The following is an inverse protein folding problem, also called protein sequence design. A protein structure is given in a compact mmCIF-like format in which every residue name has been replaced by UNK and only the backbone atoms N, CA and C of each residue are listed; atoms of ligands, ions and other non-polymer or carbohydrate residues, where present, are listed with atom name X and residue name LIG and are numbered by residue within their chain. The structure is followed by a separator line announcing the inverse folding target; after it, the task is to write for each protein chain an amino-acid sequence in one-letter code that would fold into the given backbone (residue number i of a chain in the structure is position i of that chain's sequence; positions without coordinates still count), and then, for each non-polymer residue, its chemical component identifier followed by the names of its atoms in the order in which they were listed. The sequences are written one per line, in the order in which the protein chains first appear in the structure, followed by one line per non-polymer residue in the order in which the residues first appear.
data_IF_669530829185
#
_entry.id   IF_669530829185
#
_cell.length_a   1.000
_cell.length_b   1.000
_cell.length_c   1.000
_cell.angle_alpha   90.00
_cell.angle_beta   90.00
_cell.angle_gamma   90.00
#
_symmetry.space_group_name_H-M   'P 1'
#
loop_
_entity.id
_entity.type
_entity.pdbx_description
1 polymer ?
#
# COMPACT_ATOMS: atom_id res chain seq x y z
N UNK A 1 19.65 16.73 3.94
CA UNK A 1 18.53 15.73 2.66
C UNK A 1 17.25 16.08 2.61
N UNK A 2 16.92 15.78 1.70
CA UNK A 2 15.49 16.27 1.25
C UNK A 2 14.40 15.38 1.69
N UNK A 3 13.45 15.83 2.38
CA UNK A 3 12.48 15.22 3.46
C UNK A 3 10.63 15.62 3.01
N UNK A 4 10.35 14.77 2.49
CA UNK A 4 9.03 15.03 2.06
C UNK A 4 7.93 15.11 4.00
N UNK A 5 7.31 16.01 3.91
CA UNK A 5 6.40 16.63 4.69
C UNK A 5 5.12 16.95 4.57
N UNK A 6 4.33 16.75 5.23
CA UNK A 6 2.65 17.12 5.20
C UNK A 6 2.61 18.76 5.07
N UNK A 7 2.51 19.74 4.06
CA UNK A 7 2.54 21.08 4.46
C UNK A 7 0.94 21.53 3.95
N UNK A 8 0.17 22.49 4.24
CA UNK A 8 -1.22 22.64 4.37
C UNK A 8 -1.24 23.09 2.61
N UNK A 9 -2.23 22.77 2.04
CA UNK A 9 -2.68 22.90 0.59
C UNK A 9 -2.15 24.44 0.22
N UNK A 10 -2.41 25.64 1.54
CA UNK A 10 -1.72 26.80 0.87
C UNK A 10 -0.80 27.57 1.24
N UNK A 11 -0.15 26.88 1.45
CA UNK A 11 1.28 26.90 1.95
C UNK A 11 2.22 27.42 0.98
N UNK A 12 2.04 27.18 -0.02
CA UNK A 12 3.11 27.40 -1.47
C UNK A 12 4.25 26.77 -1.52
N UNK A 13 4.24 25.72 -0.26
CA UNK A 13 5.71 24.72 -0.21
C UNK A 13 4.96 23.25 -0.97
N UNK A 14 5.18 23.19 -1.80
CA UNK A 14 5.16 21.89 -3.00
C UNK A 14 5.70 20.79 -2.77
N UNK A 15 6.74 21.12 -2.30
CA UNK A 15 7.78 20.02 -2.64
C UNK A 15 8.25 19.50 -1.37
N UNK A 16 9.64 18.97 -1.84
CA UNK A 16 10.72 18.46 -0.18
C UNK A 16 10.91 19.60 0.55
N UNK A 17 11.82 19.69 1.71
CA UNK A 17 12.17 20.16 2.42
C UNK A 17 13.28 20.22 2.83
N UNK A 18 14.33 21.25 2.90
CA UNK A 18 15.89 20.46 2.63
C UNK A 18 15.91 20.64 4.44
N UNK A 19 16.91 19.28 5.36
CA UNK A 19 17.26 19.30 6.38
C UNK A 19 19.02 19.14 6.29
N UNK A 20 19.39 19.32 7.80
CA UNK A 20 20.56 18.83 8.24
C UNK A 20 20.89 17.80 8.72
N UNK A 21 21.66 16.88 8.31
CA UNK A 21 22.08 15.55 9.02
C UNK A 21 23.23 14.67 8.55
N UNK A 22 24.17 14.52 10.10
CA UNK A 22 25.31 14.13 9.84
C UNK A 22 25.09 12.69 9.30
N UNK A 23 24.62 12.19 8.99
CA UNK A 23 24.84 10.96 8.24
C UNK A 23 23.84 11.05 6.94
N UNK A 24 23.99 10.21 5.65
CA UNK A 24 23.46 10.11 4.70
C UNK A 24 22.19 8.79 5.27
N UNK A 25 20.60 9.21 5.06
CA UNK A 25 19.63 8.59 4.56
C UNK A 25 19.17 8.15 3.54
N UNK A 26 18.86 6.44 2.84
CA UNK A 26 18.40 6.39 1.57
C UNK A 26 16.93 6.82 1.99
N UNK A 27 16.84 7.11 0.78
CA UNK A 27 15.22 7.74 0.21
C UNK A 27 14.13 6.49 0.76
N UNK A 28 13.29 7.16 1.30
CA UNK A 28 12.24 6.57 2.15
C UNK A 28 12.16 5.75 3.73
N UNK A 29 13.67 6.44 3.67
CA UNK A 29 13.84 6.32 5.11
C UNK A 29 12.58 7.36 5.65
N UNK A 30 11.95 6.76 7.11
CA UNK A 30 11.18 7.45 7.57
C UNK A 30 12.03 7.99 8.59
N UNK A 31 11.49 9.85 9.34
CA UNK A 31 12.43 10.48 9.99
C UNK A 31 10.96 11.40 10.47
N UNK A 32 11.76 12.05 11.36
CA UNK A 32 10.96 13.30 12.52
C UNK A 32 12.06 14.25 12.01
N UNK A 33 11.06 15.79 11.83
CA UNK A 33 11.66 17.01 11.24
C UNK A 33 11.46 18.18 12.32
N UNK A 34 11.38 19.34 12.31
CA UNK A 34 11.32 20.28 13.52
C UNK A 34 10.53 21.13 12.22
N UNK A 35 8.97 21.43 12.16
CA UNK A 35 8.57 22.49 11.34
C UNK A 35 7.71 23.47 12.49
N UNK A 36 8.05 24.91 12.17
CA UNK A 36 7.72 25.50 13.38
C UNK A 36 8.26 25.03 14.58
N UNK A 37 6.78 24.98 15.91
CA UNK A 37 7.51 24.80 17.12
C UNK A 37 6.54 22.83 17.57
N UNK A 38 6.74 22.61 16.31
CA UNK A 38 6.37 20.83 16.19
C UNK A 38 7.14 19.12 15.56
N UNK A 39 7.53 18.43 15.72
CA UNK A 39 8.03 17.71 15.07
C UNK A 39 6.87 16.70 14.40
N UNK A 40 6.97 17.07 13.15
CA UNK A 40 6.47 16.02 12.11
C UNK A 40 7.24 14.76 11.95
N UNK A 41 6.41 13.78 11.24
CA UNK A 41 7.03 12.58 10.26
C UNK A 41 6.94 13.38 9.05
N UNK A 42 8.05 13.19 8.40
CA UNK A 42 8.59 12.65 7.10
C UNK A 42 9.34 11.84 6.66
N UNK A 43 9.21 11.92 5.51
CA UNK A 43 9.81 10.14 4.54
C UNK A 43 11.08 11.29 3.61
N UNK A 44 12.21 10.68 3.73
CA UNK A 44 13.37 11.22 2.67
C UNK A 44 13.08 10.92 1.59
N UNK A 45 13.10 11.90 0.69
CA UNK A 45 12.92 11.69 -0.87
C UNK A 45 14.01 11.99 -1.76
N UNK A 46 13.74 11.43 -2.55
CA UNK A 46 14.55 11.21 -3.82
C UNK A 46 15.19 12.36 -3.69
N UNK A 47 16.65 13.29 -3.82
CA UNK A 47 16.95 14.41 -4.55
C UNK A 47 16.05 14.09 -5.94
N UNK A 48 15.42 15.40 -6.04
CA UNK A 48 14.79 15.94 -6.97
C UNK A 48 15.99 17.03 -7.48
N UNK A 49 16.53 16.87 -8.62
CA UNK A 49 17.14 17.88 -9.11
C UNK A 49 16.85 19.22 -8.95
N UNK A 50 17.62 19.87 -7.90
CA UNK A 50 17.12 20.96 -8.11
C UNK A 50 17.61 21.66 -8.82
N UNK A 51 16.40 21.98 -9.83
CA UNK A 51 17.10 23.04 -10.81
C UNK A 51 18.11 24.01 -10.39
N UNK A 52 19.06 23.63 -10.85
CA UNK A 52 19.76 24.93 -10.84
C UNK A 52 19.75 25.74 -11.53
N UNK A 53 18.39 26.72 -11.52
CA UNK A 53 18.35 27.82 -11.79
C UNK A 53 17.13 28.33 -11.08
N UNK A 54 18.58 29.50 -10.01
CA UNK A 54 18.13 30.04 -9.56
C UNK A 54 19.30 30.99 -9.58
N UNK A 55 19.09 32.32 -10.77
CA UNK A 55 19.21 33.49 -10.64
C UNK A 55 19.95 34.07 -9.76
N UNK A 56 20.89 34.28 -10.31
CA UNK A 56 22.24 35.05 -9.05
C UNK A 56 21.52 36.61 -8.10
N UNK A 57 20.86 35.56 -6.90
CA UNK A 57 20.69 36.79 -5.71
C UNK A 57 21.22 35.95 -4.65
N UNK A 58 21.64 36.91 -4.24
CA UNK A 58 22.57 36.46 -2.47
C UNK A 58 21.46 36.31 -1.86
N UNK A 59 21.14 35.18 -1.43
CA UNK A 59 19.80 34.81 -0.30
C UNK A 59 21.05 34.43 1.09
N UNK A 60 20.29 35.09 1.80
CA UNK A 60 21.06 34.87 2.92
C UNK A 60 21.13 33.29 3.92
N UNK A 61 21.92 33.04 4.25
CA UNK A 61 22.31 31.49 4.27
C UNK A 61 21.62 30.89 5.17
N UNK A 62 20.67 30.40 4.46
CA UNK A 62 19.61 29.73 5.16
C UNK A 62 19.86 28.82 6.61
N UNK A 63 20.11 29.22 7.60
CA UNK A 63 20.13 27.89 8.44
C UNK A 63 19.45 26.84 8.32
N UNK A 64 19.87 26.08 7.95
CA UNK A 64 18.91 24.44 7.87
C UNK A 64 19.08 23.56 9.12
N UNK A 65 17.91 23.30 9.58
CA UNK A 65 17.52 22.88 10.72
C UNK A 65 17.80 21.42 10.95
N UNK A 66 18.58 20.38 11.91
CA UNK A 66 18.47 19.15 11.42
C UNK A 66 17.63 18.16 11.61
N UNK A 67 17.77 17.20 11.25
CA UNK A 67 16.24 16.22 11.59
C UNK A 67 16.26 15.76 12.91
N UNK A 68 15.21 15.61 13.56
CA UNK A 68 15.49 15.39 15.10
C UNK A 68 15.27 14.03 14.88
N UNK A 69 15.12 13.17 14.62
CA UNK A 69 15.51 11.50 14.90
C UNK A 69 15.56 10.89 13.52
N UNK A 70 15.67 9.21 13.55
CA UNK A 70 14.48 8.92 12.68
C UNK A 70 14.28 7.64 13.00
N UNK A 71 12.86 7.05 12.56
CA UNK A 71 12.30 6.04 12.94
C UNK A 71 12.84 4.48 13.07
N UNK A 72 13.45 4.18 13.78
CA UNK A 72 14.51 3.19 13.91
C UNK A 72 13.80 1.63 13.47
N UNK A 73 13.99 0.48 12.82
CA UNK A 73 12.97 -0.67 12.92
C UNK A 73 12.30 -0.61 12.00
N UNK A 74 12.05 0.18 10.95
CA UNK A 74 11.01 0.57 9.73
C UNK A 74 12.08 0.85 8.76
N UNK A 75 12.19 -0.38 7.92
CA UNK A 75 13.19 -0.64 6.24
C UNK A 75 12.31 1.05 5.63
N UNK A 76 13.45 1.55 5.16
CA UNK A 76 13.00 2.57 4.07
C UNK A 76 11.60 1.86 2.80
N UNK A 77 10.90 3.23 2.80
CA UNK A 77 9.61 2.88 1.62
C UNK A 77 10.38 2.09 0.34
N UNK A 78 10.09 1.67 -0.56
CA UNK A 78 10.38 1.38 -1.70
C UNK A 78 10.42 2.31 -2.88
N UNK A 79 11.27 2.48 -3.97
CA UNK A 79 11.10 3.38 -4.81
C UNK A 79 10.07 3.49 -5.33
N UNK A 80 9.03 2.33 -5.82
CA UNK A 80 7.93 1.82 -6.41
C UNK A 80 7.26 2.79 -5.66
N UNK A 81 7.09 2.63 -4.50
CA UNK A 81 5.90 3.17 -3.60
C UNK A 81 6.23 4.71 -3.64
N UNK A 82 7.59 5.21 -3.57
CA UNK A 82 7.43 6.74 -3.78
C UNK A 82 7.27 7.46 -5.07
N UNK A 83 7.33 6.59 -5.84
CA UNK A 83 6.94 6.59 -7.64
C UNK A 83 5.35 6.87 -7.61
N UNK A 84 4.25 5.92 -7.18
CA UNK A 84 3.18 5.39 -7.09
C UNK A 84 2.42 6.83 -6.06
N UNK A 85 2.95 7.40 -5.47
CA UNK A 85 2.57 8.60 -4.36
C UNK A 85 3.10 9.95 -5.56
N UNK A 86 4.13 9.95 -5.79
CA UNK A 86 4.51 10.89 -7.22
C UNK A 86 3.64 11.13 -7.67
N UNK A 87 3.71 9.67 -8.62
CA UNK A 87 2.34 10.31 -10.08
C UNK A 87 1.01 10.43 -9.19
N UNK A 88 0.67 9.77 -8.41
CA UNK A 88 -1.03 10.08 -7.69
C UNK A 88 -1.07 11.34 -7.58
N UNK A 89 -0.16 12.16 -6.66
CA UNK A 89 -0.09 13.29 -6.32
C UNK A 89 -0.12 14.38 -7.81
N UNK A 90 0.86 14.17 -8.73
CA UNK A 90 1.15 15.17 -10.10
C UNK A 90 -0.41 15.18 -10.89
N UNK A 91 -0.62 13.33 -10.88
CA UNK A 91 -2.42 13.02 -12.02
C UNK A 91 -3.47 14.03 -11.07
N UNK A 92 -3.39 13.80 -9.51
CA UNK A 92 -4.64 14.54 -8.98
C UNK A 92 -4.31 15.75 -8.73
N UNK A 93 -2.94 16.27 -8.76
CA UNK A 93 -3.13 18.04 -8.81
C UNK A 93 -2.89 18.48 -6.99
N UNK A 94 -2.42 17.37 -6.36
CA UNK A 94 -2.08 17.61 -4.97
C UNK A 94 -0.46 17.68 -4.67
N UNK A 95 0.07 18.29 -3.34
CA UNK A 95 1.11 18.14 -3.15
C UNK A 95 1.24 16.68 -2.45
N UNK A 96 3.25 16.08 -3.40
CA UNK A 96 3.45 14.64 -2.92
C UNK A 96 3.64 14.59 -1.14
N UNK A 97 3.80 14.94 -0.40
CA UNK A 97 3.80 15.07 0.77
C UNK A 97 2.38 15.00 1.58
N UNK A 98 1.12 15.41 0.80
CA UNK A 98 -0.19 15.39 1.42
C UNK A 98 -0.48 13.64 1.04
N UNK A 99 -0.57 13.40 -0.08
CA UNK A 99 -0.79 11.61 -0.57
C UNK A 99 0.70 11.17 0.32
N UNK A 100 2.10 10.88 0.23
CA UNK A 100 2.73 10.24 1.16
C UNK A 100 2.26 9.71 2.70
N UNK A 101 1.90 11.32 3.64
CA UNK A 101 1.51 11.27 4.62
C UNK A 101 -0.07 10.43 5.27
N UNK A 102 -0.56 10.79 3.96
CA UNK A 102 -2.13 10.28 4.06
C UNK A 102 -2.13 8.96 4.65
N UNK A 103 -1.14 8.25 3.41
CA UNK A 103 -1.26 6.92 3.04
C UNK A 103 -0.08 6.01 3.72
N UNK A 104 0.02 7.06 5.27
CA UNK A 104 0.91 5.92 6.17
C UNK A 104 -0.24 6.25 7.86
N UNK A 105 0.14 5.57 8.03
CA UNK A 105 -0.72 4.87 9.54
C UNK A 105 -1.00 6.12 10.33
N UNK A 106 -1.79 7.22 10.99
CA UNK A 106 -2.39 8.05 11.76
C UNK A 106 -1.03 7.70 12.66
N UNK A 107 -1.24 6.79 13.24
CA UNK A 107 -0.40 6.35 14.74
C UNK A 107 1.47 6.73 14.61
N UNK A 108 1.75 6.65 13.35
CA UNK A 108 2.92 6.28 12.59
C UNK A 108 3.43 8.12 12.44
N UNK A 109 2.70 9.18 12.53
CA UNK A 109 2.76 10.34 12.60
C UNK A 109 2.91 10.86 14.37
N UNK A 110 1.55 10.06 14.78
CA UNK A 110 1.72 10.89 15.70
C UNK A 110 2.36 10.42 17.42
N UNK A 111 3.17 9.54 17.18
CA UNK A 111 3.39 8.56 18.07
C UNK A 111 5.03 9.37 18.42
N UNK A 112 5.60 9.64 19.61
CA UNK A 112 7.05 10.15 19.48
C UNK A 112 7.67 9.64 19.67
N UNK A 113 9.47 10.35 19.63
CA UNK A 113 10.11 9.47 19.13
C UNK A 113 10.68 8.66 20.35
N UNK A 114 9.91 8.66 21.85
CA UNK A 114 10.19 8.01 23.21
C UNK A 114 9.06 6.92 23.16
N UNK A 115 7.94 7.10 22.72
CA UNK A 115 6.58 6.27 22.39
C UNK A 115 7.19 5.17 21.47
N UNK A 116 7.39 5.64 20.50
CA UNK A 116 7.97 4.66 19.50
C UNK A 116 8.66 3.56 19.87
N UNK A 117 10.39 3.97 20.65
CA UNK A 117 11.40 3.45 21.08
C UNK A 117 10.67 2.77 21.86
N UNK A 118 9.78 2.63 22.52
CA UNK A 118 8.60 1.73 23.66
C UNK A 118 8.16 0.70 23.48
N UNK A 119 7.45 1.29 21.82
CA UNK A 119 6.91 0.08 20.76
C UNK A 119 7.82 -1.04 20.66
N UNK A 120 9.03 -0.25 19.85
CA UNK A 120 9.93 -1.55 19.62
C UNK A 120 10.53 -2.31 20.67
N UNK A 121 10.77 -2.06 21.49
CA UNK A 121 10.94 -2.64 22.70
C UNK A 121 10.07 -4.09 23.26
N UNK A 122 8.99 -4.24 23.17
CA UNK A 122 7.45 -4.75 23.63
C UNK A 122 7.94 -6.19 22.52
N UNK A 123 8.10 -7.52 23.26
CA UNK A 123 8.61 -8.38 22.51
C UNK A 123 6.91 -8.82 21.62
N UNK A 124 7.10 -9.70 20.31
CA UNK A 124 6.10 -9.24 19.49
C UNK A 124 5.25 -10.49 20.76
N UNK A 125 4.09 -10.60 20.33
CA UNK A 125 3.11 -11.51 20.90
C UNK A 125 3.16 -12.86 20.17
N UNK A 126 3.10 -13.96 20.87
CA UNK A 126 3.51 -15.21 19.82
C UNK A 126 2.32 -15.28 19.51
N UNK A 127 2.10 -15.32 18.21
CA UNK A 127 0.54 -15.64 17.80
C UNK A 127 0.02 -17.22 17.67
N UNK A 128 -1.23 -17.47 17.96
CA UNK A 128 -1.75 -18.95 18.23
C UNK A 128 -1.45 -19.18 16.51
N UNK A 129 -1.34 -20.46 16.55
CA UNK A 129 -1.33 -20.96 15.35
C UNK A 129 -3.06 -20.91 14.57
N UNK A 130 -2.98 -21.16 13.35
CA UNK A 130 -4.82 -20.96 13.03
C UNK A 130 -5.22 -22.61 13.29
N UNK A 131 -6.08 -22.45 14.26
CA UNK A 131 -6.95 -23.65 14.60
C UNK A 131 -8.50 -23.50 13.97
N UNK A 132 -8.29 -22.94 12.60
CA UNK A 132 -9.30 -23.17 11.88
C UNK A 132 -9.68 -24.54 10.88
N UNK A 133 -10.90 -24.99 10.63
CA UNK A 133 -10.69 -26.35 10.12
C UNK A 133 -10.20 -25.85 8.85
N UNK A 134 -10.16 -27.48 8.10
CA UNK A 134 -8.86 -27.32 6.70
C UNK A 134 -9.98 -26.94 5.64
N UNK A 135 -10.02 -25.65 5.02
CA UNK A 135 -11.14 -25.54 4.10
C UNK A 135 -11.34 -26.80 3.20
N UNK A 136 -13.01 -26.98 2.85
CA UNK A 136 -12.94 -27.78 1.40
C UNK A 136 -12.71 -26.58 -0.08
N UNK A 137 -11.76 -27.32 -0.81
CA UNK A 137 -11.18 -26.45 -1.70
C UNK A 137 -12.09 -27.50 -2.44
N UNK A 138 -12.91 -26.48 -3.51
CA UNK A 138 -13.82 -26.94 -4.75
C UNK A 138 -13.01 -27.53 -5.82
N UNK A 139 -13.30 -28.41 -6.69
CA UNK A 139 -12.47 -28.56 -8.03
C UNK A 139 -12.58 -27.32 -9.11
N UNK A 140 -11.62 -26.89 -9.83
CA UNK A 140 -12.56 -25.43 -10.49
C UNK A 140 -12.86 -26.18 -11.44
N UNK A 141 -14.25 -25.29 -12.09
CA UNK A 141 -14.65 -25.92 -13.22
C UNK A 141 -13.56 -25.25 -14.92
N UNK A 142 -13.90 -26.40 -15.67
CA UNK A 142 -12.85 -25.96 -16.80
C UNK A 142 -13.08 -24.71 -17.55
N UNK A 143 -13.87 -23.68 -17.22
CA UNK A 143 -13.56 -22.09 -17.44
C UNK A 143 -12.66 -21.51 -16.34
N UNK A 144 -12.65 -21.70 -15.24
CA UNK A 144 -12.02 -21.15 -14.28
C UNK A 144 -10.31 -21.70 -14.31
N UNK A 145 -10.32 -22.70 -14.90
CA UNK A 145 -8.83 -23.48 -15.03
C UNK A 145 -8.33 -22.63 -16.03
N UNK A 146 -9.05 -22.20 -17.43
CA UNK A 146 -8.80 -22.26 -18.43
C UNK A 146 -8.39 -20.62 -18.09
N UNK A 147 -9.36 -19.49 -17.58
CA UNK A 147 -8.71 -18.61 -16.88
C UNK A 147 -7.54 -18.45 -15.87
N UNK A 148 -7.07 -19.33 -15.05
CA UNK A 148 -6.24 -19.54 -14.24
C UNK A 148 -4.97 -19.74 -15.14
N UNK A 149 -5.02 -20.42 -16.20
CA UNK A 149 -3.89 -20.94 -17.44
C UNK A 149 -3.53 -19.44 -18.20
N UNK A 150 -4.98 -18.66 -18.41
CA UNK A 150 -4.59 -17.41 -19.08
C UNK A 150 -3.81 -15.95 -18.09
N UNK A 151 -3.80 -16.24 -17.28
CA UNK A 151 -3.92 -15.08 -15.66
C UNK A 151 -2.10 -15.91 -15.95
N UNK A 152 -1.37 -17.23 -16.01
CA UNK A 152 -0.50 -17.39 -15.61
C UNK A 152 0.47 -17.30 -17.15
N UNK A 153 0.15 -17.34 -18.02
CA UNK A 153 0.67 -17.31 -19.27
C UNK A 153 0.83 -16.07 -20.00
N UNK A 154 0.33 -14.65 -18.96
CA UNK A 154 0.23 -13.54 -19.49
C UNK A 154 0.76 -12.36 -18.20
N UNK A 155 0.72 -11.30 -18.65
CA UNK A 155 1.13 -10.23 -17.86
C UNK A 155 0.08 -9.81 -17.11
N UNK A 156 -1.16 -9.52 -18.47
CA UNK A 156 -2.32 -8.53 -17.58
C UNK A 156 -1.67 -7.03 -18.03
N UNK A 157 -2.89 -6.08 -17.34
CA UNK A 157 -3.94 -6.45 -16.32
C UNK A 157 -5.17 -7.39 -17.41
N UNK A 158 -5.89 -8.44 -16.39
CA UNK A 158 -7.06 -8.77 -16.54
C UNK A 158 -8.42 -8.35 -16.27
N UNK A 159 -9.42 -8.26 -17.33
CA UNK A 159 -10.44 -8.70 -16.87
C UNK A 159 -11.44 -9.52 -16.31
N UNK A 160 -12.01 -10.27 -15.17
CA UNK A 160 -12.53 -11.50 -14.94
C UNK A 160 -13.96 -11.22 -15.11
N UNK A 161 -14.44 -11.54 -15.76
CA UNK A 161 -15.85 -11.28 -16.29
C UNK A 161 -16.48 -12.12 -15.51
N UNK A 162 -17.74 -12.44 -14.60
CA UNK A 162 -18.30 -13.26 -14.61
C UNK A 162 -19.63 -12.55 -13.09
N UNK A 163 -20.91 -13.73 -13.71
CA UNK A 163 -21.73 -13.39 -12.70
C UNK A 163 -21.84 -13.33 -10.90
N UNK A 164 -22.52 -12.66 -10.37
CA UNK A 164 -22.19 -12.62 -9.04
C UNK A 164 -22.69 -14.07 -8.43
N UNK A 165 -21.89 -14.98 -8.02
CA UNK A 165 -21.74 -16.61 -7.68
C UNK A 165 -21.24 -17.28 -8.46
N UNK A 166 -20.48 -17.08 -9.68
CA UNK A 166 -19.90 -17.39 -10.88
C UNK A 166 -18.35 -18.11 -10.16
N UNK A 167 -17.97 -17.99 -9.24
CA UNK A 167 -16.93 -17.88 -8.17
C UNK A 167 -16.02 -17.67 -8.69
N UNK A 168 -15.49 -15.97 -8.87
CA UNK A 168 -14.42 -15.25 -9.23
C UNK A 168 -13.71 -15.40 -7.70
N UNK A 169 -14.41 -15.19 -6.23
CA UNK A 169 -13.24 -15.36 -5.57
C UNK A 169 -12.70 -16.43 -5.25
N UNK A 170 -13.22 -17.74 -5.53
CA UNK A 170 -12.14 -19.30 -5.89
C UNK A 170 -11.22 -18.39 -7.28
N UNK A 171 -11.20 -17.79 -8.17
CA UNK A 171 -10.28 -17.81 -8.85
C UNK A 171 -9.28 -16.68 -8.55
N UNK A 172 -9.43 -15.87 -7.66
CA UNK A 172 -8.51 -15.34 -6.94
C UNK A 172 -7.60 -15.91 -6.28
N UNK A 173 -8.31 -16.72 -4.79
CA UNK A 173 -7.73 -17.39 -4.05
C UNK A 173 -6.51 -17.93 -4.97
N UNK A 174 -7.06 -18.94 -5.93
CA UNK A 174 -6.04 -19.82 -6.82
C UNK A 174 -5.19 -19.10 -7.53
N UNK A 175 -5.36 -17.72 -8.01
CA UNK A 175 -4.47 -17.22 -8.39
C UNK A 175 -3.24 -16.49 -7.44
N UNK A 176 -3.92 -16.17 -6.18
CA UNK A 176 -2.99 -15.91 -5.05
C UNK A 176 -1.93 -17.58 -4.27
N UNK A 177 -2.62 -18.17 -4.56
CA UNK A 177 -2.03 -19.51 -4.22
C UNK A 177 -0.85 -19.51 -4.93
N UNK A 178 -0.65 -19.53 -6.21
CA UNK A 178 0.06 -20.08 -7.33
C UNK A 178 1.15 -18.98 -7.29
N UNK A 179 0.99 -17.66 -6.74
CA UNK A 179 1.99 -16.94 -6.65
C UNK A 179 2.78 -16.82 -5.43
N UNK A 180 2.10 -17.59 -4.60
CA UNK A 180 2.83 -17.89 -3.05
C UNK A 180 3.63 -19.03 -2.86
N UNK A 181 3.11 -19.85 -4.02
CA UNK A 181 4.09 -21.37 -3.83
C UNK A 181 5.14 -20.86 -4.99
N UNK A 182 4.92 -20.40 -5.94
CA UNK A 182 6.12 -19.89 -6.89
C UNK A 182 7.41 -18.86 -6.39
N UNK A 183 6.57 -18.20 -5.58
CA UNK A 183 7.50 -17.15 -5.02
C UNK A 183 7.46 -17.17 -3.36
N UNK A 184 8.32 -17.56 -2.66
CA UNK A 184 8.01 -17.87 -1.47
C UNK A 184 7.95 -16.57 -0.31
N UNK A 185 8.79 -15.47 -1.11
CA UNK A 185 8.28 -14.07 -0.81
C UNK A 185 7.30 -12.96 -1.04
N UNK A 186 6.35 -13.72 -2.14
CA UNK A 186 5.98 -13.30 -2.87
C UNK A 186 4.48 -12.08 -1.83
N UNK A 187 4.38 -11.29 -2.23
CA UNK A 187 3.03 -10.43 -1.46
C UNK A 187 2.12 -10.22 -2.20
N UNK A 188 0.85 -10.32 -1.79
CA UNK A 188 -0.93 -9.92 -2.78
C UNK A 188 -1.49 -8.76 -2.24
N UNK A 189 -1.76 -8.40 -2.92
CA UNK A 189 -3.52 -7.17 -2.52
C UNK A 189 -4.59 -7.56 -3.19
N UNK A 190 -5.47 -7.72 -1.96
CA UNK A 190 -6.72 -8.53 -2.54
C UNK A 190 -7.23 -6.47 -2.07
N UNK A 191 -7.91 -5.78 -3.30
CA UNK A 191 -8.85 -5.04 -2.83
C UNK A 191 -10.36 -5.53 -3.19
N UNK A 192 -11.29 -4.96 -2.10
CA UNK A 192 -12.62 -5.13 -2.31
C UNK A 192 -13.34 -4.02 -1.66
N UNK A 193 -14.62 -3.30 -2.50
CA UNK A 193 -15.11 -2.22 -2.23
C UNK A 193 -15.65 -2.43 -0.40
N UNK A 194 -16.01 -1.38 0.29
CA UNK A 194 -15.88 -1.68 1.64
C UNK A 194 -17.12 -2.10 2.52
N UNK A 195 -18.11 -2.28 1.78
CA UNK A 195 -19.56 -3.22 2.21
C UNK A 195 -18.97 -4.57 1.50
N UNK A 196 -18.63 -5.01 1.26
CA UNK A 196 -17.75 -6.42 0.90
C UNK A 196 -16.72 -7.13 1.43
N UNK A 197 -16.46 -5.61 2.32
CA UNK A 197 -15.03 -6.66 3.39
C UNK A 197 -15.80 -7.12 4.85
N UNK A 198 -16.23 -8.01 4.44
CA UNK A 198 -16.93 -8.98 5.88
C UNK A 198 -15.86 -10.14 6.44
N UNK A 199 -16.43 -9.68 7.76
CA UNK A 199 -15.54 -11.22 8.24
C UNK A 199 -15.62 -12.69 7.96
N UNK A 200 -16.65 -12.89 7.28
CA UNK A 200 -16.64 -14.04 6.22
C UNK A 200 -15.73 -14.55 5.43
N UNK A 201 -15.57 -12.92 4.48
CA UNK A 201 -14.04 -13.07 3.56
C UNK A 201 -13.36 -13.34 3.94
N UNK A 202 -12.39 -12.53 5.18
CA UNK A 202 -11.56 -12.56 5.63
C UNK A 202 -11.43 -14.16 6.29
N UNK A 203 -12.46 -14.73 7.05
CA UNK A 203 -12.45 -15.75 7.41
C UNK A 203 -12.10 -16.88 5.88
N UNK A 204 -12.65 -16.58 5.12
CA UNK A 204 -12.51 -17.67 3.67
C UNK A 204 -11.10 -17.66 3.33
N UNK A 205 -10.77 -16.36 3.52
CA UNK A 205 -8.91 -16.17 2.89
C UNK A 205 -7.68 -16.82 3.82
N UNK A 206 -8.37 -16.59 5.41
CA UNK A 206 -7.57 -17.09 6.56
C UNK A 206 -7.58 -18.57 6.14
N UNK A 207 -9.20 -19.36 6.48
CA UNK A 207 -9.02 -20.83 5.94
C UNK A 207 -8.28 -21.12 4.85
N UNK A 208 -7.99 -20.59 3.69
CA UNK A 208 -7.24 -21.26 2.71
C UNK A 208 -5.87 -21.05 2.78
N UNK A 209 -5.23 -19.76 3.23
CA UNK A 209 -3.28 -19.38 3.57
C UNK A 209 -3.09 -19.87 4.84
N UNK A 210 -3.69 -19.52 5.85
CA UNK A 210 -3.24 -19.25 7.17
C UNK A 210 -2.59 -21.00 7.78
N UNK A 211 -3.20 -21.77 7.25
CA UNK A 211 -2.84 -23.21 7.66
C UNK A 211 -1.55 -23.70 6.73
N UNK A 212 -1.08 -23.12 6.00
CA UNK A 212 0.12 -23.25 5.17
C UNK A 212 1.26 -22.30 5.17
N UNK A 213 0.89 -21.02 5.27
CA UNK A 213 1.97 -19.51 5.50
C UNK A 213 1.58 -19.07 7.00
N UNK A 214 1.16 -19.69 7.76
CA UNK A 214 0.73 -19.47 9.40
C UNK A 214 -0.83 -18.14 9.39
N UNK A 215 -0.47 -17.77 10.69
CA UNK A 215 -1.63 -17.05 11.04
C UNK A 215 -1.24 -15.30 10.45
N UNK A 216 0.11 -15.26 11.09
CA UNK A 216 0.04 -13.53 10.31
C UNK A 216 0.45 -13.17 9.07
N UNK A 217 0.17 -14.42 8.33
CA UNK A 217 0.29 -14.42 6.53
C UNK A 217 -0.79 -13.15 5.84
N UNK A 218 -2.17 -13.19 6.30
CA UNK A 218 -3.28 -12.08 6.42
C UNK A 218 -2.95 -10.94 6.98
N UNK A 219 -3.28 -10.09 6.84
CA UNK A 219 -3.62 -8.53 7.27
C UNK A 219 -4.46 -8.06 6.37
N UNK A 220 -5.86 -7.26 7.76
CA UNK A 220 -6.56 -6.43 7.21
C UNK A 220 -6.17 -5.07 7.16
N UNK A 221 -6.65 -4.25 5.53
CA UNK A 221 -6.39 -2.85 6.20
C UNK A 221 -7.71 -1.63 5.53
N UNK A 222 -8.52 -1.30 6.74
CA UNK A 222 -10.25 -0.58 6.45
C UNK A 222 -10.17 0.14 7.25
N UNK A 223 -10.95 1.18 7.25
CA UNK A 223 -11.49 2.48 8.07
C UNK A 223 -11.97 2.09 9.45
N UNK A 224 -12.67 0.51 9.70
CA UNK A 224 -13.05 0.74 11.05
C UNK A 224 -11.53 -0.20 11.62
N UNK A 225 -11.02 -0.47 11.22
CA UNK A 225 -9.63 -0.82 12.25
C UNK A 225 -9.25 -0.31 13.35
N UNK A 226 -9.05 0.08 14.62
CA UNK A 226 -8.18 1.13 15.78
C UNK A 226 -7.06 1.20 15.06
N UNK A 227 -6.59 2.57 15.39
CA UNK A 227 -5.19 3.01 15.25
C UNK A 227 -4.40 2.16 15.44
N UNK A 228 -4.24 1.51 16.57
CA UNK A 228 -3.22 0.79 16.87
C UNK A 228 -3.05 -0.41 16.23
N UNK A 229 -4.42 -1.42 15.32
CA UNK A 229 -4.32 -2.54 14.59
C UNK A 229 -3.67 -2.32 13.41
N UNK A 230 -4.32 -0.61 12.79
CA UNK A 230 -3.55 -0.34 11.42
C UNK A 230 -2.55 -0.71 11.36
N UNK A 231 -1.49 0.31 12.56
CA UNK A 231 -0.32 0.11 12.48
C UNK A 231 0.76 -1.22 12.59
N UNK A 232 -0.27 -1.84 13.27
CA UNK A 232 0.24 -3.26 13.15
C UNK A 232 0.16 -4.23 11.97
N UNK A 233 -0.94 -3.73 11.37
CA UNK A 233 -0.81 -4.48 9.86
C UNK A 233 -0.21 -3.96 8.61
N UNK A 234 -0.07 -2.24 9.10
CA UNK A 234 0.90 -2.19 7.94
C UNK A 234 2.21 -1.81 8.23
N UNK A 235 2.97 -2.76 9.42
CA UNK A 235 4.35 -2.90 9.70
C UNK A 235 4.15 -4.14 8.77
N UNK A 236 3.26 -4.87 9.44
CA UNK A 236 3.75 -6.68 8.77
C UNK A 236 3.52 -6.35 7.32
N UNK A 237 2.54 -5.42 6.86
CA UNK A 237 2.67 -5.82 5.18
C UNK A 237 4.17 -4.91 4.39
N UNK A 238 4.90 -3.85 5.59
CA UNK A 238 5.73 -3.32 5.35
C UNK A 238 6.79 -4.09 5.25
N UNK A 239 7.21 -4.73 6.49
CA UNK A 239 7.99 -6.36 6.62
C UNK A 239 8.06 -7.01 5.64
N UNK A 240 6.99 -7.34 4.87
CA UNK A 240 7.07 -9.00 4.23
C UNK A 240 6.35 -9.97 4.87
N UNK A 241 6.32 -9.88 6.35
CA UNK A 241 5.70 -10.75 6.97
C UNK A 241 4.42 -10.87 6.86
N UNK A 242 3.60 -10.10 6.53
CA UNK A 242 1.83 -10.38 6.09
C UNK A 242 2.35 -10.97 4.19
N UNK A 243 1.79 -11.52 4.02
CA UNK A 243 1.36 -12.31 2.65
C UNK A 243 0.62 -11.29 1.55
N UNK A 244 -0.54 -11.43 2.50
CA UNK A 244 -2.08 -10.95 2.08
C UNK A 244 -1.98 -9.57 2.93
N UNK A 245 -2.38 -9.00 1.86
CA UNK A 245 -3.20 -7.65 2.60
C UNK A 245 -4.60 -7.58 1.52
N UNK A 246 -5.60 -7.55 2.70
CA UNK A 246 -6.80 -7.17 2.16
C UNK A 246 -7.66 -6.30 2.75
N UNK A 247 -7.98 -5.73 1.78
CA UNK A 247 -8.02 -4.13 2.15
C UNK A 247 -9.24 -3.35 1.34
N UNK A 248 -9.59 -1.78 1.61
CA UNK A 248 -10.52 -1.41 0.41
C UNK A 248 -9.73 -0.28 0.28
N UNK A 249 -10.30 0.99 -0.60
CA UNK A 249 -9.75 1.93 -1.22
C UNK A 249 -8.21 2.15 -0.87
N UNK A 250 -7.87 2.46 0.06
CA UNK A 250 -6.90 2.84 1.04
C UNK A 250 -5.58 2.25 0.98
N UNK A 251 -5.79 0.71 0.60
CA UNK A 251 -5.38 -0.25 0.55
C UNK A 251 -3.94 -0.54 -0.77
N UNK A 252 -4.57 0.74 -2.09
CA UNK A 252 -3.86 0.74 -2.43
C UNK A 252 -2.32 1.11 -2.30
N UNK A 253 -2.22 2.41 -1.26
CA UNK A 253 -1.06 2.78 -0.74
C UNK A 253 -0.31 1.91 0.50
N UNK A 254 -0.68 0.81 0.55
CA UNK A 254 -0.24 -0.12 1.41
C UNK A 254 1.69 -0.36 0.98
N UNK A 255 2.19 -0.38 1.90
CA UNK A 255 3.83 -0.43 1.49
C UNK A 255 3.82 -1.93 1.61
N UNK A 256 4.26 -2.53 -0.17
CA UNK A 256 4.76 -4.01 0.37
C UNK A 256 5.58 -4.26 -0.71
N UNK A 257 7.15 -4.75 -0.28
CA UNK A 257 7.94 -4.45 -0.50
C UNK A 257 8.46 -5.69 -1.84
N UNK A 258 7.60 -6.69 -1.79
CA UNK A 258 7.87 -7.70 -2.64
C UNK A 258 6.22 -8.31 -3.39
N UNK A 259 5.39 -7.18 -3.73
CA UNK A 259 4.20 -7.05 -4.41
C UNK A 259 4.19 -7.83 -6.04
N UNK A 260 3.73 -8.87 -6.21
CA UNK A 260 3.25 -9.58 -7.27
C UNK A 260 1.77 -9.63 -7.79
N UNK A 261 0.85 -10.03 -7.04
CA UNK A 261 -0.44 -9.86 -7.48
C UNK A 261 -0.99 -8.69 -6.76
N UNK A 262 -2.24 -7.76 -7.75
CA UNK A 262 -2.77 -6.80 -7.56
C UNK A 262 -4.80 -7.53 -8.02
N UNK A 263 -5.63 -7.75 -7.05
CA UNK A 263 -6.73 -8.06 -7.23
C UNK A 263 -7.66 -7.00 -6.54
N UNK A 264 -8.39 -7.00 -7.58
CA UNK A 264 -9.84 -5.88 -7.85
C UNK A 264 -10.75 -6.40 -7.86
N UNK A 265 -11.40 -6.86 -6.79
CA UNK A 265 -13.13 -7.18 -6.87
C UNK A 265 -13.93 -5.60 -6.83
N UNK A 266 -15.03 -6.62 -8.01
CA UNK A 266 -15.98 -5.38 -8.29
C UNK A 266 -15.77 -4.00 -8.58
N UNK A 267 -14.56 -3.94 -10.01
CA UNK A 267 -13.90 -3.31 -10.24
C UNK A 267 -14.63 -1.61 -10.35
N UNK A 268 -16.02 -1.72 -10.83
CA UNK A 268 -16.96 -0.74 -11.43
C UNK A 268 -17.20 -0.14 -9.96
N UNK A 269 -17.33 -0.83 -9.02
CA UNK A 269 -18.01 0.19 -7.05
C UNK A 269 -17.15 1.56 -7.10
N UNK A 270 -18.38 1.92 -7.35
CA UNK A 270 -17.84 4.15 -6.98
C UNK A 270 -16.80 4.05 -5.98
N UNK A 271 -17.22 3.23 -4.70
CA UNK A 271 -16.46 3.16 -3.57
C UNK A 271 -14.78 3.05 -3.74
N UNK A 272 -14.21 2.91 -4.80
CA UNK A 272 -13.05 2.75 -5.13
C UNK A 272 -12.55 4.55 -5.50
N UNK A 273 -13.21 5.18 -5.59
CA UNK A 273 -13.08 6.27 -5.55
C UNK A 273 -13.00 7.53 -4.52
N UNK A 274 -11.87 8.25 -3.99
CA UNK A 274 -11.63 8.80 -3.15
C UNK A 274 -12.11 10.53 -3.59
N UNK A 275 -13.35 10.74 -2.38
CA UNK A 275 -14.29 11.84 -2.41
C UNK A 275 -13.70 12.78 -2.05
N UNK A 276 -12.62 12.91 -0.85
CA UNK A 276 -11.69 14.12 -0.21
C UNK A 276 -10.64 14.15 -0.35
N UNK A 277 -9.74 15.02 -0.58
CA UNK A 277 -8.22 14.95 -0.51
C UNK A 277 -7.60 14.63 -2.13
N UNK A 278 -6.52 14.27 -2.26
CA UNK A 278 -6.67 13.56 -3.52
C UNK A 278 -7.73 12.55 -4.05
N UNK A 279 -8.77 12.91 -4.85
CA UNK A 279 -9.68 12.26 -5.70
C UNK A 279 -9.21 11.22 -6.29
N UNK A 280 -7.95 10.42 -6.10
CA UNK A 280 -7.98 8.87 -6.36
C UNK A 280 -8.69 8.42 -7.12
N UNK A 281 -8.70 7.51 -8.14
CA UNK A 281 -9.27 6.21 -8.31
C UNK A 281 -8.47 4.95 -7.65
N UNK A 282 -9.11 4.25 -7.10
CA UNK A 282 -7.96 3.01 -6.06
C UNK A 282 -7.61 2.14 -7.53
N UNK A 283 -8.95 1.56 -8.13
CA UNK A 283 -8.97 1.04 -9.60
C UNK A 283 -7.76 1.01 -10.60
N UNK A 284 -7.67 2.62 -10.80
CA UNK A 284 -6.39 3.18 -12.04
C UNK A 284 -5.68 3.13 -11.06
N UNK A 285 -5.08 3.37 -10.05
CA UNK A 285 -3.51 3.27 -9.26
C UNK A 285 -3.47 1.74 -9.14
N UNK A 286 -4.48 1.47 -8.72
CA UNK A 286 -3.90 -0.56 -8.87
C UNK A 286 -3.44 -1.42 -10.10
N UNK A 287 -4.03 -0.83 -11.52
CA UNK A 287 -3.58 -0.42 -12.74
C UNK A 287 -2.18 -0.41 -12.53
N UNK A 288 -2.02 1.20 -12.17
CA UNK A 288 -0.68 1.68 -12.50
C UNK A 288 0.15 0.92 -11.99
N UNK A 289 0.17 0.87 -10.72
CA UNK A 289 0.94 0.21 -9.44
C UNK A 289 1.24 -1.33 -9.92
N UNK A 290 0.47 -2.15 -10.43
CA UNK A 290 0.68 -3.10 -11.11
C UNK A 290 1.98 -3.15 -12.14
N UNK A 291 1.64 -2.56 -13.24
CA UNK A 291 2.69 -1.72 -14.59
C UNK A 291 4.02 -1.15 -13.83
N UNK A 292 3.84 -0.76 -12.75
CA UNK A 292 5.16 -0.07 -12.07
C UNK A 292 6.19 -1.20 -11.15
N UNK A 293 5.73 -2.10 -10.61
CA UNK A 293 5.85 -2.70 -9.63
C UNK A 293 6.01 -4.29 -10.92
N UNK A 294 5.95 -4.67 -11.69
CA UNK A 294 5.63 -5.67 -12.44
C UNK A 294 4.54 -7.08 -12.00
N UNK A 295 3.42 -6.44 -11.03
CA UNK A 295 2.62 -7.65 -10.69
C UNK A 295 1.51 -7.10 -11.42
N UNK A 296 1.29 -8.49 -11.50
CA UNK A 296 -0.33 -9.16 -12.84
C UNK A 296 -1.66 -8.21 -11.32
N UNK A 297 -2.18 -7.95 -12.57
CA UNK A 297 -3.44 -7.12 -11.57
C UNK A 297 -4.72 -7.94 -12.54
N UNK A 298 -6.12 -8.34 -11.61
CA UNK A 298 -7.05 -9.02 -11.86
C UNK A 298 -8.65 -7.79 -11.58
N UNK A 299 -8.95 -7.34 -12.08
CA UNK A 299 -9.82 -6.37 -12.22
C UNK A 299 -11.42 -7.67 -12.11
N UNK A 300 -12.00 -7.69 -11.66
CA UNK A 300 -13.35 -8.52 -11.13
C UNK A 300 -14.49 -8.09 -11.56
N UNK A 301 -15.84 -8.17 -12.14
CA UNK A 301 -16.64 -7.67 -12.29
C UNK A 301 -17.48 -8.50 -12.68
N UNK A 302 -19.49 -8.29 -12.64
CA UNK A 302 -20.24 -9.05 -13.00
C UNK A 302 -21.12 -7.97 -14.22
N UNK A 303 -20.88 -6.78 -13.97
CA UNK A 303 -21.09 -5.77 -14.76
C UNK A 303 -19.63 -4.52 -14.69
N UNK A 304 -18.65 -5.10 -15.81
CA UNK A 304 -17.70 -4.12 -15.86
C UNK A 304 -17.45 -2.80 -16.33
N UNK A 305 -17.11 -1.66 -15.73
CA UNK A 305 -16.86 -0.45 -16.44
C UNK A 305 -16.45 -0.27 -17.58
N UNK A 306 -16.90 0.85 -18.58
CA UNK A 306 -17.00 0.96 -20.06
C UNK A 306 -15.84 1.11 -20.44
N UNK A 307 -15.11 1.56 -19.40
CA UNK A 307 -12.86 1.78 -19.84
C UNK A 307 -12.54 0.55 -19.61
N UNK A 308 -12.76 -0.55 -18.29
CA UNK A 308 -12.50 -1.79 -18.68
C UNK A 308 -12.70 -2.66 -19.52
N UNK A 309 -14.03 -3.04 -19.96
CA UNK A 309 -14.81 -3.39 -21.10
C UNK A 309 -14.01 -3.23 -22.29
N UNK A 310 -13.54 -2.13 -22.83
CA UNK A 310 -13.23 -1.47 -23.91
C UNK A 310 -11.68 -1.77 -23.83
N UNK A 311 -11.05 -2.02 -22.67
CA UNK A 311 -9.35 -2.20 -22.82
C UNK A 311 -9.32 -3.80 -22.51
N UNK A 312 -10.11 -4.43 -22.55
CA UNK A 312 -10.05 -5.99 -22.14
C UNK A 312 -10.17 -6.60 -23.69
#
# INVERSE_FOLDING_TARGET
ISVMVHTPAHSGIGGALTYESDIAHAPGTLVRVPLGSRELLGVVWDEAQVNAQSSDHEQPALQLRAIASVLEGVPPLSAHWRQLVQFAAHYYQRSAGEVALAALPSQLRDLSTEQWARRLKRKPKVVAAYEGAAPVIPTPTAEQTQVLANIAAHKGPFLLFGNTGSGKTEVYLRAAQAVLEDTPQAQILVMVPEINLTPQLEERFRARFCPQWGADCLVAMHSSLTPAQRLKNWLAAHSGEARIVLGTRMAVFASMPHLQLIVVDEEHDPSYKQQEGARYSARDLAIYRGQLEGAKVILGSATPSLESWHHS
#
